data_IF_951724554741
#
_entry.id   IF_951724554741
#
_cell.length_a   1.000
_cell.length_b   1.000
_cell.length_c   1.000
_cell.angle_alpha   90.00
_cell.angle_beta   90.00
_cell.angle_gamma   90.00
#
_symmetry.space_group_name_H-M   'P 1'
#
loop_
_entity.id
_entity.type
_entity.pdbx_description
1 polymer ?
#
# COMPACT_ATOMS: atom_id res chain seq x y z
N UNK A 1 -5.05 20.51 -59.29
CA UNK A 1 -4.91 21.16 -57.59
C UNK A 1 -6.05 20.20 -56.83
N UNK A 2 -6.83 19.35 -57.62
CA UNK A 2 -7.91 18.63 -56.44
C UNK A 2 -7.59 17.10 -55.99
N UNK A 3 -6.06 16.89 -55.47
CA UNK A 3 -6.03 15.64 -55.29
C UNK A 3 -5.23 16.37 -53.93
N UNK A 4 -5.35 17.37 -53.10
CA UNK A 4 -3.93 17.05 -52.27
C UNK A 4 -5.20 16.98 -50.54
N UNK A 5 -6.27 17.80 -51.35
CA UNK A 5 -7.24 17.86 -50.13
C UNK A 5 -7.72 16.47 -49.05
N UNK A 6 -7.75 15.55 -50.05
CA UNK A 6 -8.16 14.58 -49.35
C UNK A 6 -7.37 13.63 -48.41
N UNK A 7 -5.50 14.06 -49.03
CA UNK A 7 -4.65 13.39 -48.20
C UNK A 7 -4.04 14.24 -47.06
N UNK A 8 -4.58 14.80 -46.86
CA UNK A 8 -4.63 16.36 -45.72
C UNK A 8 -5.71 15.59 -44.89
N UNK A 9 -6.75 15.39 -44.84
CA UNK A 9 -8.40 14.73 -43.94
C UNK A 9 -7.79 13.84 -43.51
N UNK A 10 -7.07 12.75 -44.32
CA UNK A 10 -6.64 11.56 -44.08
C UNK A 10 -5.14 11.57 -42.60
N UNK A 11 -4.19 12.75 -42.82
CA UNK A 11 -3.17 12.50 -42.20
C UNK A 11 -3.93 12.78 -40.80
N UNK A 12 -4.98 14.35 -40.86
CA UNK A 12 -5.55 14.77 -39.79
C UNK A 12 -6.21 13.82 -38.84
N UNK A 13 -7.29 13.38 -39.53
CA UNK A 13 -7.79 11.93 -38.70
C UNK A 13 -6.68 10.84 -38.25
N UNK A 14 -5.78 10.45 -38.91
CA UNK A 14 -4.94 9.74 -38.31
C UNK A 14 -4.01 10.19 -36.68
N UNK A 15 -3.80 11.29 -36.76
CA UNK A 15 -3.20 12.09 -36.42
C UNK A 15 -4.60 12.78 -34.90
N UNK A 16 -5.32 12.35 -34.91
CA UNK A 16 -6.22 12.97 -34.06
C UNK A 16 -6.66 11.18 -33.29
N UNK A 17 -6.41 10.23 -33.83
CA UNK A 17 -6.43 8.52 -33.78
C UNK A 17 -5.70 8.33 -32.86
N UNK A 18 -3.99 8.71 -32.80
CA UNK A 18 -2.55 8.94 -32.50
C UNK A 18 -3.31 9.08 -30.71
N UNK A 19 -3.53 10.83 -31.08
CA UNK A 19 -3.84 11.13 -29.81
C UNK A 19 -4.69 10.56 -28.56
N UNK A 20 -5.90 10.11 -29.09
CA UNK A 20 -6.69 9.48 -28.70
C UNK A 20 -6.10 8.01 -27.87
N UNK A 21 -4.90 7.21 -28.27
CA UNK A 21 -4.38 5.79 -27.88
C UNK A 21 -3.57 6.27 -26.80
N UNK A 22 -2.84 7.63 -26.57
CA UNK A 22 -2.43 7.87 -25.02
C UNK A 22 -2.88 7.76 -23.86
N UNK A 23 -4.03 7.44 -23.55
CA UNK A 23 -4.75 7.11 -22.38
C UNK A 23 -4.80 5.93 -21.85
N UNK A 24 -3.96 5.35 -21.97
CA UNK A 24 -3.23 4.48 -21.08
C UNK A 24 -2.80 4.34 -19.17
N UNK A 25 -3.26 4.65 -18.24
CA UNK A 25 -3.75 4.83 -17.23
C UNK A 25 -2.33 4.41 -17.24
N UNK A 26 -1.31 5.33 -16.32
CA UNK A 26 -0.35 5.14 -16.28
C UNK A 26 0.20 5.46 -14.80
N UNK A 27 -0.76 5.60 -13.82
CA UNK A 27 -0.80 5.27 -12.50
C UNK A 27 -1.12 3.77 -11.70
N UNK A 28 -0.74 3.75 -10.57
CA UNK A 28 -1.28 2.59 -9.92
C UNK A 28 -1.97 3.39 -8.52
N UNK A 29 -2.95 2.85 -8.16
CA UNK A 29 -3.69 3.42 -7.13
C UNK A 29 -3.29 2.24 -5.44
N UNK A 30 -2.90 2.83 -4.52
CA UNK A 30 -2.78 2.09 -3.33
C UNK A 30 -3.81 2.55 -2.40
N UNK A 31 -4.63 1.67 -1.81
CA UNK A 31 -5.66 1.51 -0.89
C UNK A 31 -5.18 1.16 0.25
N UNK A 32 -5.46 2.05 1.35
CA UNK A 32 -4.50 2.32 2.65
C UNK A 32 -5.68 2.14 3.84
N UNK A 33 -5.93 1.08 3.91
CA UNK A 33 -6.51 1.15 6.07
C UNK A 33 -6.05 2.03 6.45
N UNK A 34 -6.06 3.12 7.64
CA UNK A 34 -5.61 4.02 7.84
C UNK A 34 -6.27 4.17 9.60
N UNK A 35 -5.49 4.23 10.13
CA UNK A 35 -5.92 4.45 11.81
C UNK A 35 -4.69 4.99 12.86
N UNK A 36 -5.58 5.93 13.23
CA UNK A 36 -4.55 6.77 14.00
C UNK A 36 -5.32 7.00 15.36
N UNK A 37 -4.53 7.51 16.13
CA UNK A 37 -4.82 7.80 17.70
C UNK A 37 -3.76 8.93 18.30
N UNK A 38 -4.76 10.09 18.71
CA UNK A 38 -3.28 11.26 19.44
C UNK A 38 -4.00 11.45 20.67
N UNK A 39 -2.94 11.26 21.46
CA UNK A 39 -3.32 11.51 22.89
C UNK A 39 -3.07 12.51 23.99
N UNK A 40 -3.98 12.98 24.18
CA UNK A 40 -3.76 14.93 25.15
C UNK A 40 -3.37 13.94 26.08
N UNK A 41 -1.73 14.21 25.78
CA UNK A 41 -0.56 14.31 27.46
C UNK A 41 -0.88 15.66 27.94
N UNK A 42 -1.18 15.49 29.09
CA UNK A 42 -0.60 16.99 29.54
C UNK A 42 0.87 17.28 29.86
N UNK A 43 1.50 18.23 28.94
CA UNK A 43 2.57 18.79 29.75
C UNK A 43 3.30 17.98 28.58
N UNK A 44 3.00 17.21 27.42
CA UNK A 44 3.61 17.03 26.75
C UNK A 44 4.26 18.23 25.32
N UNK A 45 5.50 18.06 24.89
CA UNK A 45 5.81 18.65 23.53
C UNK A 45 4.83 19.07 22.50
N UNK A 46 4.27 20.34 21.89
CA UNK A 46 3.39 20.19 20.73
C UNK A 46 4.05 19.69 19.85
N UNK A 47 3.17 18.57 18.90
CA UNK A 47 3.74 17.82 17.82
C UNK A 47 4.48 18.50 16.72
N UNK A 48 3.46 19.86 16.22
CA UNK A 48 4.02 20.29 15.26
C UNK A 48 4.89 20.92 14.96
N UNK A 49 5.97 20.90 14.37
CA UNK A 49 7.19 21.71 14.41
C UNK A 49 8.03 20.77 15.52
N UNK A 50 7.59 19.37 16.51
CA UNK A 50 8.68 19.14 16.92
C UNK A 50 10.33 18.28 16.44
N UNK A 51 11.16 18.30 17.22
CA UNK A 51 12.09 17.61 16.82
C UNK A 51 11.98 16.03 17.28
N UNK A 52 12.22 15.10 16.51
CA UNK A 52 12.44 13.69 16.84
C UNK A 52 13.40 13.04 16.78
N UNK A 53 13.81 11.66 17.60
CA UNK A 53 15.38 10.53 16.97
C UNK A 53 14.31 9.43 16.50
N UNK A 54 15.08 8.75 16.03
CA UNK A 54 14.66 7.68 15.61
C UNK A 54 14.96 6.27 17.32
N UNK A 55 13.79 5.60 17.40
CA UNK A 55 14.31 4.55 18.81
C UNK A 55 13.46 3.07 17.98
N UNK A 56 14.90 2.23 18.66
CA UNK A 56 14.62 0.66 18.22
C UNK A 56 14.15 -0.24 19.14
N UNK A 57 13.84 -1.31 18.81
CA UNK A 57 13.71 -2.81 19.71
C UNK A 57 14.48 -3.08 19.53
N UNK A 58 15.13 -3.54 20.92
CA UNK A 58 16.34 -4.89 21.35
C UNK A 58 16.33 -5.87 19.76
N UNK A 59 14.97 -6.05 19.30
CA UNK A 59 14.78 -7.18 17.70
C UNK A 59 14.97 -6.12 16.90
N UNK A 60 15.16 -5.11 16.54
CA UNK A 60 14.97 -4.12 15.45
C UNK A 60 16.82 -3.95 15.50
N UNK A 61 17.53 -3.73 16.43
CA UNK A 61 18.77 -3.25 16.74
C UNK A 61 20.21 -3.65 15.19
N UNK A 62 19.59 -4.87 14.99
CA UNK A 62 20.24 -5.45 14.15
C UNK A 62 19.49 -6.25 12.86
N UNK A 63 18.33 -5.44 12.78
CA UNK A 63 17.90 -5.72 11.55
C UNK A 63 18.01 -4.35 10.55
N UNK A 64 18.62 -4.77 9.31
CA UNK A 64 18.59 -3.88 7.63
C UNK A 64 17.08 -3.33 7.48
N UNK A 65 16.51 -3.95 7.39
CA UNK A 65 14.92 -3.82 7.40
C UNK A 65 14.91 -2.10 8.19
N UNK A 66 15.22 -2.57 9.53
CA UNK A 66 14.35 -0.48 10.37
C UNK A 66 15.13 0.09 9.83
N UNK A 67 16.32 -0.07 9.53
CA UNK A 67 17.14 1.57 8.87
C UNK A 67 16.44 1.87 7.47
N UNK A 68 16.44 0.60 6.80
CA UNK A 68 15.70 1.05 5.14
C UNK A 68 13.98 1.60 5.60
N UNK A 69 13.50 0.98 6.86
CA UNK A 69 11.69 1.74 7.17
C UNK A 69 12.39 3.43 7.44
N UNK A 70 13.25 3.44 8.53
CA UNK A 70 13.12 4.92 8.96
C UNK A 70 13.61 5.75 8.03
N UNK A 71 14.34 5.06 6.72
CA UNK A 71 15.08 6.45 5.93
C UNK A 71 14.06 6.44 5.12
N UNK A 72 13.02 5.80 4.87
CA UNK A 72 11.74 5.78 3.72
C UNK A 72 10.38 6.74 4.95
N UNK A 73 10.80 6.65 6.25
CA UNK A 73 9.83 7.47 6.86
C UNK A 73 10.05 8.72 6.96
N UNK A 74 11.14 9.07 6.85
CA UNK A 74 12.17 10.01 7.30
C UNK A 74 11.70 11.96 6.47
N UNK A 75 10.94 10.85 4.92
CA UNK A 75 10.54 12.52 4.33
C UNK A 75 9.01 12.22 4.16
N UNK A 76 7.81 11.27 4.57
CA UNK A 76 6.74 11.46 5.07
C UNK A 76 6.90 11.69 6.44
N UNK A 77 7.66 11.77 7.57
CA UNK A 77 7.87 12.65 8.76
C UNK A 77 8.06 14.20 8.14
N UNK A 78 8.86 14.34 7.55
CA UNK A 78 9.22 15.91 7.27
C UNK A 78 8.54 16.58 6.14
N UNK A 79 7.45 15.65 5.54
CA UNK A 79 6.43 16.59 5.33
C UNK A 79 5.24 16.97 5.59
N UNK A 80 4.91 16.02 6.98
CA UNK A 80 4.09 16.73 8.60
C UNK A 80 4.93 17.30 9.30
N UNK A 81 5.91 18.18 9.17
CA UNK A 81 6.80 19.41 9.65
C UNK A 81 7.74 19.13 10.94
N UNK A 82 7.98 17.65 11.05
CA UNK A 82 8.99 16.95 12.09
C UNK A 82 10.42 17.02 11.54
N UNK A 83 10.67 17.14 12.10
CA UNK A 83 12.67 17.30 11.94
C UNK A 83 13.19 16.17 12.92
N UNK A 84 14.36 15.73 12.26
CA UNK A 84 14.96 14.63 13.16
C UNK A 84 16.39 15.32 13.50
N UNK A 85 16.41 15.39 14.42
CA UNK A 85 17.76 16.14 15.18
C UNK A 85 18.06 14.97 16.97
N UNK A 86 19.04 14.08 16.89
CA UNK A 86 19.23 13.28 17.18
C UNK A 86 19.71 13.94 19.19
N UNK A 87 20.56 15.34 19.22
CA UNK A 87 20.57 15.59 20.30
C UNK A 87 19.60 16.51 21.05
N UNK A 88 18.79 17.21 19.84
CA UNK A 88 17.66 17.71 20.99
C UNK A 88 16.14 17.23 20.42
N UNK A 89 16.09 16.28 20.45
CA UNK A 89 14.63 15.29 20.25
C UNK A 89 13.51 15.66 21.44
N UNK A 90 12.63 15.62 21.13
CA UNK A 90 11.83 15.81 22.20
C UNK A 90 10.62 14.90 22.01
N UNK A 91 10.58 13.92 20.81
CA UNK A 91 10.02 13.29 20.71
C UNK A 91 10.99 11.71 20.45
N UNK A 92 10.93 10.37 20.84
CA UNK A 92 11.46 9.44 19.89
C UNK A 92 10.10 9.12 18.82
N UNK A 93 10.51 8.63 17.99
CA UNK A 93 9.54 8.03 17.16
C UNK A 93 10.41 6.28 16.48
N UNK A 94 9.31 5.22 16.66
CA UNK A 94 9.31 4.07 16.41
C UNK A 94 9.01 3.62 15.05
N UNK A 95 9.79 3.14 14.24
CA UNK A 95 9.01 2.75 12.78
C UNK A 95 9.02 1.16 12.76
N UNK A 96 7.82 0.74 12.22
CA UNK A 96 8.05 -0.33 11.83
C UNK A 96 6.89 -0.65 10.56
N UNK A 97 7.44 -1.71 9.15
CA UNK A 97 7.35 -1.92 8.40
C UNK A 97 7.47 -3.50 7.78
N UNK A 98 6.54 -4.19 7.49
CA UNK A 98 6.10 -5.98 7.42
C UNK A 98 5.35 -5.51 5.92
N UNK A 99 6.31 -6.42 5.28
CA UNK A 99 5.17 -7.16 4.19
C UNK A 99 5.43 -9.04 4.22
N UNK A 100 4.38 -9.51 4.25
CA UNK A 100 3.58 -10.94 4.10
C UNK A 100 2.95 -10.88 2.95
N UNK A 101 3.17 -12.44 2.40
CA UNK A 101 2.84 -12.78 1.20
C UNK A 101 1.70 -14.12 1.47
N UNK A 102 0.84 -14.02 0.83
CA UNK A 102 -0.13 -15.01 1.09
C UNK A 102 -0.99 -15.68 -0.33
N UNK A 103 -1.65 -16.87 -0.46
CA UNK A 103 -2.32 -17.27 -1.54
C UNK A 103 -3.77 -16.55 -1.52
N UNK A 104 -4.20 -15.74 -2.34
CA UNK A 104 -5.66 -15.91 -2.05
C UNK A 104 -6.52 -17.08 -3.28
N UNK A 105 -7.32 -18.15 -2.07
CA UNK A 105 -7.90 -19.02 -2.59
C UNK A 105 -9.24 -17.94 -2.87
N UNK A 106 -9.62 -17.81 -4.42
CA UNK A 106 -11.30 -17.07 -4.02
C UNK A 106 -12.03 -17.51 -3.87
N UNK A 107 -12.18 -19.07 -3.46
CA UNK A 107 -13.47 -20.07 -3.79
C UNK A 107 -13.18 -21.20 -2.13
N UNK A 108 -12.02 -21.09 -1.45
CA UNK A 108 -12.40 -21.54 0.00
C UNK A 108 -11.76 -23.27 -0.62
N UNK A 109 -11.79 -23.32 -1.82
CA UNK A 109 -11.62 -25.04 -2.03
C UNK A 109 -10.39 -25.66 -2.63
N UNK A 110 -10.29 -26.08 -1.60
CA UNK A 110 -8.66 -27.31 -1.72
C UNK A 110 -9.14 -27.52 -3.30
N UNK A 111 -8.39 -27.32 -4.37
CA UNK A 111 -8.22 -27.77 -5.96
C UNK A 111 -7.78 -29.18 -5.79
N UNK A 112 -8.59 -29.92 -5.21
CA UNK A 112 -7.99 -31.83 -5.35
C UNK A 112 -8.36 -32.27 -6.60
N UNK A 113 -6.95 -32.80 -7.62
CA UNK A 113 -7.39 -33.66 -8.26
C UNK A 113 -8.58 -33.76 -9.08
N UNK A 114 -8.24 -34.66 -10.56
CA UNK A 114 -9.09 -35.17 -11.48
C UNK A 114 -10.39 -35.76 -10.46
N UNK A 115 -11.26 -35.24 -10.77
CA UNK A 115 -12.63 -35.50 -10.21
C UNK A 115 -13.21 -36.18 -11.63
N UNK A 116 -13.10 -37.57 -11.97
CA UNK A 116 -14.37 -38.36 -13.02
C UNK A 116 -15.64 -38.10 -12.13
N UNK A 117 -16.69 -37.23 -12.42
CA UNK A 117 -17.52 -36.86 -11.66
C UNK A 117 -18.90 -38.11 -12.51
N UNK A 118 -18.49 -39.12 -12.50
CA UNK A 118 -19.91 -40.26 -12.83
C UNK A 118 -20.75 -39.55 -11.78
N UNK A 119 -21.69 -39.12 -12.45
CA UNK A 119 -23.54 -38.82 -12.19
C UNK A 119 -24.13 -40.29 -12.77
N UNK A 120 -24.37 -41.15 -11.68
CA UNK A 120 -25.27 -42.13 -12.40
C UNK A 120 -27.02 -41.67 -11.78
N UNK A 121 -27.62 -41.27 -12.78
CA UNK A 121 -28.76 -40.51 -12.99
C UNK A 121 -29.58 -41.85 -14.26
N UNK A 122 -30.85 -42.00 -13.69
CA UNK A 122 -31.15 -43.17 -14.64
C UNK A 122 -31.49 -42.38 -16.05
N UNK A 123 -30.81 -42.76 -17.04
CA UNK A 123 -30.92 -42.38 -18.71
C UNK A 123 -29.71 -42.51 -18.72
N UNK A 124 -29.54 -43.15 -20.46
CA UNK A 124 -28.31 -43.84 -20.95
C UNK A 124 -28.06 -42.96 -21.37
N UNK A 125 -26.58 -42.02 -21.30
CA UNK A 125 -25.95 -40.83 -21.50
C UNK A 125 -24.82 -40.76 -20.84
N UNK A 126 -23.84 -41.21 -21.34
CA UNK A 126 -22.41 -41.22 -21.48
C UNK A 126 -21.57 -39.84 -21.75
N UNK A 127 -21.53 -39.29 -20.95
CA UNK A 127 -21.18 -37.85 -20.86
C UNK A 127 -19.95 -38.09 -20.59
N UNK A 128 -18.77 -38.32 -21.33
CA UNK A 128 -17.19 -37.66 -21.30
C UNK A 128 -17.03 -36.22 -21.42
N UNK A 129 -17.35 -35.43 -20.43
CA UNK A 129 -17.25 -33.83 -20.40
C UNK A 129 -15.38 -33.91 -19.60
N UNK A 130 -14.65 -33.80 -20.54
CA UNK A 130 -13.40 -33.34 -20.42
C UNK A 130 -13.29 -32.25 -20.08
N UNK A 131 -13.44 -31.43 -18.62
CA UNK A 131 -13.49 -30.40 -17.71
C UNK A 131 -11.50 -30.23 -17.55
N UNK A 132 -11.35 -29.89 -18.74
CA UNK A 132 -9.92 -29.50 -18.88
C UNK A 132 -9.51 -27.71 -18.64
N UNK A 133 -10.57 -27.80 -17.27
CA UNK A 133 -10.28 -26.16 -16.58
C UNK A 133 -8.72 -26.17 -16.73
N UNK A 134 -8.27 -24.93 -17.16
CA UNK A 134 -7.11 -24.87 -17.12
C UNK A 134 -6.54 -24.25 -15.82
N UNK A 135 -5.73 -24.43 -14.98
CA UNK A 135 -5.62 -24.55 -13.87
C UNK A 135 -4.34 -23.23 -13.69
N UNK A 136 -4.85 -22.17 -13.51
CA UNK A 136 -4.34 -20.71 -13.24
C UNK A 136 -3.82 -20.99 -12.08
N UNK A 137 -2.53 -21.14 -11.61
CA UNK A 137 -2.22 -20.95 -9.87
C UNK A 137 -3.09 -19.78 -9.49
N UNK A 138 -3.34 -20.14 -8.17
CA UNK A 138 -3.96 -19.17 -7.72
C UNK A 138 -3.29 -17.43 -7.03
N UNK A 139 -3.33 -16.45 -7.74
CA UNK A 139 -3.03 -15.34 -7.12
C UNK A 139 -2.18 -14.81 -6.25
N UNK A 140 -0.70 -14.81 -5.82
CA UNK A 140 -0.48 -14.32 -4.68
C UNK A 140 -0.61 -12.97 -4.30
N UNK A 141 -0.84 -12.60 -3.04
CA UNK A 141 -1.82 -11.42 -2.81
C UNK A 141 -0.29 -11.01 -1.38
N UNK A 142 -0.68 -9.46 -1.23
CA UNK A 142 1.03 -8.81 -0.35
C UNK A 142 -0.19 -8.27 0.48
N UNK A 143 0.59 -8.18 1.46
CA UNK A 143 -0.51 -7.50 2.82
C UNK A 143 0.92 -6.55 3.14
N UNK A 144 1.17 -5.22 2.80
CA UNK A 144 1.91 -4.45 3.63
C UNK A 144 0.98 -3.62 4.58
N UNK A 145 2.48 -3.57 5.86
CA UNK A 145 1.53 -2.61 7.35
C UNK A 145 2.82 -2.30 7.51
N UNK A 146 2.24 -0.23 7.95
CA UNK A 146 3.42 0.45 8.34
C UNK A 146 3.01 0.94 9.71
N UNK A 147 3.55 0.85 10.86
CA UNK A 147 2.79 1.71 12.35
C UNK A 147 4.49 2.49 12.35
N UNK A 148 3.58 3.60 12.79
CA UNK A 148 4.62 4.68 13.40
C UNK A 148 4.17 4.74 14.68
N UNK A 149 4.84 4.65 16.34
CA UNK A 149 4.45 5.53 17.30
C UNK A 149 5.29 6.56 17.61
N UNK A 150 4.85 7.44 18.32
CA UNK A 150 5.66 8.39 18.54
C UNK A 150 5.42 8.78 20.56
N UNK A 151 6.40 8.90 20.84
CA UNK A 151 6.75 9.07 22.20
C UNK A 151 7.21 10.31 22.82
N UNK A 152 6.60 11.42 23.74
CA UNK A 152 7.27 12.18 24.46
C UNK A 152 8.25 11.55 25.16
N UNK A 153 9.45 12.09 25.33
CA UNK A 153 10.62 11.99 25.91
C UNK A 153 10.86 12.05 27.38
N UNK A 154 9.83 13.17 27.42
CA UNK A 154 10.40 13.99 29.14
C UNK A 154 9.01 13.13 29.98
N UNK A 155 8.00 12.73 28.89
CA UNK A 155 7.14 11.58 30.08
C UNK A 155 6.92 10.34 29.68
N UNK A 156 7.75 10.22 28.76
CA UNK A 156 7.67 8.58 28.30
C UNK A 156 5.95 7.93 27.96
N UNK A 157 5.37 8.88 27.40
CA UNK A 157 4.14 8.58 27.09
C UNK A 157 3.95 8.58 25.63
N UNK A 158 3.21 7.27 25.34
CA UNK A 158 2.75 7.89 23.58
C UNK A 158 1.92 8.55 23.26
N UNK A 159 2.26 10.05 22.41
CA UNK A 159 1.16 10.90 22.26
C UNK A 159 0.65 11.11 20.58
N UNK A 160 1.19 9.81 19.92
CA UNK A 160 0.79 10.05 18.95
C UNK A 160 1.15 7.83 18.10
N UNK A 161 -0.07 7.12 17.60
CA UNK A 161 0.46 5.83 17.06
C UNK A 161 -0.55 5.73 15.82
N UNK A 162 0.18 5.43 15.02
CA UNK A 162 -0.48 5.36 13.64
C UNK A 162 -0.41 3.97 12.69
N UNK A 163 -1.47 3.62 12.24
CA UNK A 163 -0.85 2.20 11.53
C UNK A 163 -1.58 2.65 9.99
N UNK A 164 -1.27 1.89 9.05
CA UNK A 164 -1.79 1.62 7.67
C UNK A 164 -1.49 0.23 7.52
N UNK A 165 -2.42 0.12 6.56
CA UNK A 165 -2.26 -1.47 5.97
C UNK A 165 -2.84 -1.76 4.24
N UNK A 166 -2.06 -2.01 3.44
CA UNK A 166 -2.58 -2.30 2.29
C UNK A 166 -2.68 -4.15 1.86
N UNK A 167 -3.25 -3.96 0.82
CA UNK A 167 -3.42 -5.54 0.45
C UNK A 167 -3.76 -5.31 -0.87
N UNK A 168 -3.05 -5.79 -1.70
CA UNK A 168 -2.31 -5.95 -3.22
C UNK A 168 -1.82 -7.46 -3.78
N UNK A 169 -1.91 -7.07 -5.41
CA UNK A 169 -1.29 -8.10 -6.01
C UNK A 169 0.41 -7.89 -6.50
N UNK A 170 0.57 -6.61 -6.03
CA UNK A 170 1.96 -6.03 -6.13
C UNK A 170 2.98 -6.34 -4.88
N UNK A 171 4.10 -7.19 -6.01
CA UNK A 171 5.66 -7.09 -5.05
C UNK A 171 6.47 -5.55 -4.69
N UNK A 172 6.07 -4.92 -4.62
CA UNK A 172 6.85 -3.72 -4.91
C UNK A 172 6.92 -2.90 -3.25
N UNK A 173 7.81 -3.71 -2.34
CA UNK A 173 8.13 -2.90 -1.30
C UNK A 173 8.69 -1.24 -0.99
N UNK A 174 9.29 -1.45 -1.83
CA UNK A 174 9.98 -0.08 -1.89
C UNK A 174 9.03 1.01 -2.56
N UNK A 175 8.17 0.93 -3.43
CA UNK A 175 7.46 1.88 -3.73
C UNK A 175 6.23 1.84 -2.98
N UNK A 176 5.77 1.16 -2.32
CA UNK A 176 4.37 0.87 -1.52
C UNK A 176 4.91 1.21 0.06
N UNK A 177 5.89 0.92 0.65
CA UNK A 177 5.57 1.42 1.95
C UNK A 177 6.29 3.20 2.37
N UNK A 178 7.01 3.74 1.24
CA UNK A 178 6.85 5.45 0.99
C UNK A 178 5.34 5.63 1.49
N UNK A 179 4.79 5.32 0.69
CA UNK A 179 3.35 5.74 0.07
C UNK A 179 2.24 5.65 1.39
N UNK A 180 2.71 4.45 2.28
CA UNK A 180 1.84 3.54 3.33
C UNK A 180 2.48 4.60 4.39
N UNK A 181 3.51 5.31 4.81
CA UNK A 181 3.90 5.98 5.41
C UNK A 181 3.14 7.60 5.39
N UNK A 182 3.05 7.79 4.02
CA UNK A 182 2.28 9.47 3.66
C UNK A 182 1.16 9.24 4.19
N UNK A 183 0.31 8.14 3.79
CA UNK A 183 -1.14 7.54 4.16
C UNK A 183 -1.35 7.56 5.80
N UNK A 184 -0.18 7.05 6.25
CA UNK A 184 -0.12 6.77 7.67
C UNK A 184 -0.40 8.13 8.73
N UNK A 185 0.48 9.09 7.94
CA UNK A 185 0.35 10.36 8.58
C UNK A 185 -0.39 11.40 8.45
N UNK A 186 -0.85 11.26 7.02
CA UNK A 186 -2.34 11.99 6.64
C UNK A 186 -3.28 12.51 7.78
N UNK A 187 -3.17 13.91 7.65
CA UNK A 187 -4.17 14.08 9.18
C UNK A 187 -3.27 14.55 10.35
N UNK A 188 -2.26 14.20 10.48
CA UNK A 188 -1.20 14.32 11.44
C UNK A 188 -1.27 16.27 12.06
N UNK A 189 -1.09 16.52 12.46
CA UNK A 189 -0.94 15.75 14.34
C UNK A 189 -2.91 15.42 14.72
N UNK A 190 -3.68 15.59 13.78
CA UNK A 190 -5.03 15.65 14.43
C UNK A 190 -6.54 15.04 13.44
N UNK A 191 -5.75 13.40 13.58
CA UNK A 191 -6.09 12.49 12.74
C UNK A 191 -7.85 12.53 13.40
N UNK A 192 -8.59 11.90 12.10
CA UNK A 192 -9.91 11.54 12.14
C UNK A 192 -10.09 10.25 13.38
N UNK A 193 -10.68 10.17 14.51
CA UNK A 193 -10.88 9.19 15.60
C UNK A 193 -11.23 7.77 14.69
N UNK A 194 -12.17 8.10 13.53
CA UNK A 194 -12.33 6.28 13.13
C UNK A 194 -11.18 6.11 12.15
N UNK A 195 -11.29 4.87 12.09
CA UNK A 195 -10.53 3.91 11.01
C UNK A 195 -10.68 4.90 9.26
N UNK A 196 -10.13 5.18 8.83
CA UNK A 196 -10.29 5.73 7.24
C UNK A 196 -9.82 5.13 6.38
N UNK A 197 -10.09 5.19 4.95
CA UNK A 197 -9.65 4.50 3.92
C UNK A 197 -8.81 5.67 3.19
N UNK A 198 -7.69 5.92 3.04
CA UNK A 198 -6.79 6.84 2.17
C UNK A 198 -6.15 6.21 0.86
N UNK A 199 -6.51 6.81 0.14
CA UNK A 199 -6.09 6.54 -1.64
C UNK A 199 -5.16 7.14 -2.14
N UNK A 200 -3.93 6.96 -2.35
CA UNK A 200 -2.56 7.43 -3.17
C UNK A 200 -2.89 7.08 -4.41
N UNK A 201 -2.49 7.59 -5.36
CA UNK A 201 -1.98 7.23 -7.02
C UNK A 201 -0.72 6.72 -7.07
N UNK A 202 0.01 6.00 -7.57
CA UNK A 202 1.86 6.45 -7.91
C UNK A 202 1.90 5.96 -9.08
N UNK A 203 2.88 6.51 -9.72
CA UNK A 203 3.30 6.23 -11.19
C UNK A 203 3.36 4.71 -11.14
N UNK A 204 3.56 4.42 -12.58
CA UNK A 204 3.70 2.48 -12.70
C UNK A 204 5.12 2.57 -13.00
#
# INVERSE_FOLDING_TARGET
MSKLLPRLGLIFSAALLALALTGCGTTRRIDSQVQSIHANVVGAAPLQGARYRFERLPSQINNPAAGLAEQQAQAALAAVGLARDDAGAQLSIQVNARATSYIADPWGRPVLGVGMNGYWGHGVGMGFGLNTGMRFPPPTHYQYEVSIVMRDLRSAQVVYETQAVHNGPWADANQIFPVLMQAALQGFPNPPATSRQVNIDIPR
#
